data_IF_698839108383
#
_entry.id   IF_698839108383
#
_cell.length_a   1.000
_cell.length_b   1.000
_cell.length_c   1.000
_cell.angle_alpha   90.00
_cell.angle_beta   90.00
_cell.angle_gamma   90.00
#
_symmetry.space_group_name_H-M   'P 1'
#
loop_
_entity.id
_entity.type
_entity.pdbx_description
1 polymer ?
#
# COMPACT_ATOMS: atom_id res chain seq x y z
N UNK A 1 -7.98 27.97 2.76
CA UNK A 1 -8.31 26.43 2.87
C UNK A 1 -9.49 26.08 2.41
N UNK A 2 -10.44 25.24 2.39
CA UNK A 2 -11.48 24.94 1.86
C UNK A 2 -11.90 24.05 2.93
N UNK A 3 -13.36 24.14 3.04
CA UNK A 3 -13.70 23.47 4.59
C UNK A 3 -14.75 22.52 4.30
N UNK A 4 -15.12 21.59 4.63
CA UNK A 4 -15.66 20.12 4.51
C UNK A 4 -16.08 19.82 5.69
N UNK A 5 -18.01 20.18 5.64
CA UNK A 5 -18.58 19.68 6.74
C UNK A 5 -19.59 17.93 6.51
N UNK A 6 -18.90 17.14 7.45
CA UNK A 6 -19.44 15.76 7.82
C UNK A 6 -20.64 15.68 8.98
N UNK A 7 -21.74 14.78 8.34
CA UNK A 7 -22.39 13.98 9.23
C UNK A 7 -21.79 13.10 9.44
N UNK A 8 -21.72 12.20 10.85
CA UNK A 8 -21.53 11.17 11.60
C UNK A 8 -21.96 10.48 12.09
N UNK A 9 -22.45 9.23 11.58
CA UNK A 9 -23.27 8.24 12.81
C UNK A 9 -22.75 8.50 14.52
N UNK A 10 -23.80 8.02 15.41
CA UNK A 10 -22.98 8.27 16.40
C UNK A 10 -21.98 7.19 16.93
N UNK A 11 -22.30 5.94 16.47
CA UNK A 11 -21.71 5.42 16.64
C UNK A 11 -19.74 5.06 16.13
N UNK A 12 -20.44 5.93 15.42
CA UNK A 12 -18.72 5.72 14.26
C UNK A 12 -18.12 7.16 14.92
N UNK A 13 -19.03 8.14 15.52
CA UNK A 13 -18.43 9.52 16.55
C UNK A 13 -17.38 8.92 17.19
N UNK A 14 -17.90 8.20 18.63
CA UNK A 14 -17.84 7.57 19.43
C UNK A 14 -16.45 6.61 19.24
N UNK A 15 -16.35 6.07 18.08
CA UNK A 15 -15.04 4.79 17.62
C UNK A 15 -14.18 6.07 17.20
N UNK A 16 -14.65 7.29 16.69
CA UNK A 16 -13.23 8.00 16.45
C UNK A 16 -12.79 8.63 17.52
N UNK A 17 -13.26 9.17 18.44
CA UNK A 17 -13.10 9.80 19.74
C UNK A 17 -12.24 8.84 20.54
N UNK A 18 -12.53 7.96 20.56
CA UNK A 18 -12.00 6.79 21.19
C UNK A 18 -10.40 6.52 20.28
N UNK A 19 -10.44 6.28 19.47
CA UNK A 19 -9.23 6.21 18.27
C UNK A 19 -8.23 7.66 18.69
N UNK A 20 -9.12 8.52 18.80
CA UNK A 20 -8.28 10.43 18.78
C UNK A 20 -7.23 10.07 20.02
N UNK A 21 -7.89 9.63 21.26
CA UNK A 21 -7.62 10.01 22.40
C UNK A 21 -6.10 8.66 22.61
N UNK A 22 -6.29 7.55 21.61
CA UNK A 22 -5.45 6.35 22.02
C UNK A 22 -4.29 6.46 20.61
N UNK A 23 -4.25 7.15 19.95
CA UNK A 23 -3.11 6.73 18.51
C UNK A 23 -3.00 8.29 18.72
N UNK A 24 -2.85 9.27 19.32
CA UNK A 24 -2.06 10.70 19.12
C UNK A 24 -2.59 11.36 18.06
N UNK A 25 -3.92 11.95 17.60
CA UNK A 25 -4.48 12.81 17.19
C UNK A 25 -5.04 13.56 18.10
N UNK A 26 -4.66 15.07 17.24
CA UNK A 26 -4.99 16.36 17.83
C UNK A 26 -6.70 16.65 18.50
N UNK A 27 -7.45 15.97 17.14
CA UNK A 27 -8.65 16.19 17.36
C UNK A 27 -9.33 15.23 16.18
N UNK A 28 -10.65 14.89 15.84
CA UNK A 28 -11.40 14.23 14.88
C UNK A 28 -11.51 14.95 13.75
N UNK A 29 -11.60 16.49 13.54
CA UNK A 29 -10.79 16.94 11.81
C UNK A 29 -9.28 16.60 11.40
N UNK A 30 -8.42 16.69 12.97
CA UNK A 30 -7.23 16.15 12.38
C UNK A 30 -6.80 14.78 11.43
N UNK A 31 -7.76 13.95 12.41
CA UNK A 31 -8.14 12.00 12.21
C UNK A 31 -8.74 12.27 11.04
N UNK A 32 -9.42 12.82 10.70
CA UNK A 32 -10.62 12.71 9.72
C UNK A 32 -9.47 13.28 8.14
N UNK A 33 -8.64 14.12 8.22
CA UNK A 33 -7.96 14.99 7.50
C UNK A 33 -6.51 14.15 7.27
N UNK A 34 -5.59 12.63 7.88
CA UNK A 34 -5.07 11.97 7.81
C UNK A 34 -5.47 11.00 7.16
N UNK A 35 -6.69 10.42 7.75
CA UNK A 35 -7.35 9.16 7.28
C UNK A 35 -7.42 9.46 5.07
N UNK A 36 -8.18 10.53 5.29
CA UNK A 36 -8.57 11.18 3.74
C UNK A 36 -7.17 11.10 2.78
N UNK A 37 -6.03 12.40 4.30
CA UNK A 37 -4.92 12.02 2.99
C UNK A 37 -4.44 11.07 2.62
N UNK A 38 -4.39 9.72 3.48
CA UNK A 38 -3.61 8.38 3.37
C UNK A 38 -4.48 8.30 1.58
N UNK A 39 -6.21 8.05 2.17
CA UNK A 39 -6.48 7.02 0.80
C UNK A 39 -6.76 8.36 -0.70
N UNK A 40 -6.33 9.24 -0.47
CA UNK A 40 -6.27 10.18 -1.63
C UNK A 40 -5.00 10.51 -2.42
N UNK A 41 -3.59 10.66 -1.33
CA UNK A 41 -2.31 10.94 -1.62
C UNK A 41 -1.72 9.30 -1.87
N UNK A 42 -2.31 8.65 -1.83
CA UNK A 42 -1.92 6.94 -1.50
C UNK A 42 -0.89 6.59 -3.05
N UNK A 43 -0.64 7.37 -3.82
CA UNK A 43 0.21 7.75 -5.53
C UNK A 43 1.31 8.08 -5.04
N UNK A 44 2.16 8.75 -3.85
CA UNK A 44 2.96 9.47 -3.97
C UNK A 44 4.42 9.02 -3.55
N UNK A 45 4.18 7.81 -2.57
CA UNK A 45 5.71 7.26 -2.82
C UNK A 45 5.79 5.48 -2.52
N UNK A 46 5.19 5.18 -2.49
CA UNK A 46 4.69 3.35 -2.39
C UNK A 46 3.24 3.57 -3.09
N UNK A 47 3.06 3.50 -4.45
CA UNK A 47 2.21 2.52 -5.08
C UNK A 47 2.29 0.94 -5.02
N UNK A 48 1.69 0.36 -4.24
CA UNK A 48 1.71 -1.34 -4.24
C UNK A 48 1.40 -1.62 -5.73
N UNK A 49 1.29 -1.23 -6.89
CA UNK A 49 0.71 -1.57 -8.08
C UNK A 49 2.05 -1.01 -9.30
N UNK A 50 2.02 -2.10 -9.72
CA UNK A 50 3.13 -1.80 -10.95
C UNK A 50 2.59 -1.42 -11.90
N UNK A 51 3.82 0.01 -12.50
CA UNK A 51 3.65 0.44 -13.77
C UNK A 51 3.14 -0.08 -14.76
N UNK A 52 3.09 -0.01 -16.05
CA UNK A 52 2.34 -0.65 -16.61
C UNK A 52 3.85 -0.83 -17.60
N UNK A 53 5.09 -0.13 -17.29
CA UNK A 53 6.43 -0.35 -17.51
C UNK A 53 6.91 -1.10 -17.09
N UNK A 54 6.66 -1.80 -15.68
CA UNK A 54 6.98 -2.85 -14.68
C UNK A 54 6.36 -3.93 -14.95
N UNK A 55 5.27 -3.86 -15.53
CA UNK A 55 4.43 -5.04 -15.90
C UNK A 55 4.70 -5.41 -17.30
N UNK A 56 5.17 -4.73 -18.45
CA UNK A 56 6.03 -5.16 -19.59
C UNK A 56 7.44 -5.40 -19.40
N UNK A 57 8.05 -5.44 -18.17
CA UNK A 57 9.59 -5.75 -17.84
C UNK A 57 9.33 -6.92 -16.82
N UNK A 58 8.67 -7.44 -16.40
CA UNK A 58 8.20 -8.29 -16.03
C UNK A 58 7.54 -9.59 -17.07
N UNK A 59 6.80 -9.42 -17.71
CA UNK A 59 6.05 -10.26 -18.56
C UNK A 59 7.36 -11.01 -19.58
N UNK A 60 8.18 -9.94 -19.82
CA UNK A 60 9.68 -10.35 -20.87
C UNK A 60 10.62 -10.91 -20.09
N UNK A 61 10.52 -10.52 -18.70
CA UNK A 61 11.73 -11.69 -17.87
C UNK A 61 10.72 -12.89 -17.52
N UNK A 62 9.43 -13.27 -17.45
CA UNK A 62 8.82 -14.06 -17.49
C UNK A 62 9.25 -15.27 -18.60
N UNK A 63 9.12 -14.42 -19.91
CA UNK A 63 8.82 -14.85 -21.05
C UNK A 63 10.69 -15.65 -21.67
N UNK A 64 11.33 -14.83 -20.56
CA UNK A 64 13.02 -15.03 -21.10
C UNK A 64 13.15 -16.44 -20.61
N UNK A 65 12.74 -16.17 -19.12
CA UNK A 65 13.29 -17.55 -18.26
C UNK A 65 12.77 -18.70 -18.72
N UNK A 66 11.87 -19.05 -19.09
CA UNK A 66 10.89 -20.01 -19.65
C UNK A 66 11.86 -20.57 -20.76
N UNK A 67 11.94 -19.90 -21.87
CA UNK A 67 12.58 -19.81 -22.96
C UNK A 67 13.88 -20.43 -22.83
N UNK A 68 14.82 -19.80 -22.02
CA UNK A 68 15.91 -20.59 -21.85
C UNK A 68 16.26 -21.57 -20.42
N UNK A 69 14.82 -21.80 -19.80
CA UNK A 69 14.70 -22.99 -19.11
C UNK A 69 15.16 -22.32 -17.93
N UNK A 70 15.12 -21.75 -17.35
CA UNK A 70 16.00 -20.89 -16.22
C UNK A 70 14.93 -20.98 -14.96
N UNK A 71 14.03 -21.45 -14.78
CA UNK A 71 12.88 -21.84 -14.12
C UNK A 71 13.61 -23.14 -13.25
N UNK A 72 13.84 -22.84 -11.44
CA UNK A 72 14.57 -23.97 -11.08
C UNK A 72 13.71 -24.10 -9.60
N UNK A 73 13.74 -24.90 -9.06
CA UNK A 73 13.41 -24.70 -7.31
C UNK A 73 13.99 -24.20 -6.76
N UNK A 74 13.15 -23.68 -5.07
CA UNK A 74 14.16 -22.99 -4.54
C UNK A 74 15.53 -23.61 -3.72
N UNK A 75 15.49 -25.10 -3.37
CA UNK A 75 16.31 -25.75 -3.24
C UNK A 75 17.30 -25.91 -4.03
N UNK A 76 17.37 -26.03 -5.44
CA UNK A 76 18.12 -25.83 -6.51
C UNK A 76 18.79 -24.12 -6.08
N UNK A 77 18.37 -23.46 -6.00
CA UNK A 77 18.46 -21.97 -6.19
C UNK A 77 19.65 -21.97 -4.98
N UNK A 78 19.18 -22.21 -3.51
CA UNK A 78 19.63 -22.40 -2.39
C UNK A 78 21.12 -23.35 -2.05
N UNK A 79 20.98 -24.18 -3.24
CA UNK A 79 22.25 -25.12 -3.42
C UNK A 79 24.07 -24.54 -4.12
N UNK A 80 23.21 -23.47 -5.04
CA UNK A 80 24.03 -22.67 -5.83
C UNK A 80 24.13 -21.17 -5.06
N UNK A 81 23.54 -20.74 -4.19
CA UNK A 81 23.85 -19.52 -3.87
C UNK A 81 25.05 -19.85 -2.48
N UNK A 82 25.29 -20.89 -2.35
CA UNK A 82 25.81 -21.30 -1.04
C UNK A 82 27.35 -21.92 -1.04
N UNK A 83 27.00 -22.30 -2.14
CA UNK A 83 28.96 -22.53 -2.74
C UNK A 83 29.51 -21.33 -3.11
#
# INVERSE_FOLDING_TARGET
MKQINLKLPDNLLKAAQRYVEHFGFRNIQDLATESIREKVFENSEYDNTFTEKEIELIEALIVHSIKNNKLSSEEELMKILRE
#
